data_IF_108517418968
#
_entry.id   IF_108517418968
#
_cell.length_a   1.000
_cell.length_b   1.000
_cell.length_c   1.000
_cell.angle_alpha   90.00
_cell.angle_beta   90.00
_cell.angle_gamma   90.00
#
_symmetry.space_group_name_H-M   'P 1'
#
loop_
_entity.id
_entity.type
_entity.pdbx_description
1 polymer ?
#
# COMPACT_ATOMS: atom_id res chain seq x y z
N UNK A 1 14.41 -5.25 9.96
CA UNK A 1 13.04 -5.50 9.09
C UNK A 1 12.11 -5.19 10.48
N UNK A 2 10.95 -4.19 9.48
CA UNK A 2 9.96 -3.87 10.51
C UNK A 2 9.51 -4.78 10.70
N UNK A 3 8.90 -5.35 11.86
CA UNK A 3 7.95 -6.21 12.53
C UNK A 3 6.60 -5.78 12.06
N UNK A 4 6.03 -6.42 11.15
CA UNK A 4 4.72 -6.98 10.88
C UNK A 4 3.85 -7.49 11.55
N UNK A 5 3.18 -6.69 12.75
CA UNK A 5 2.33 -8.03 13.36
C UNK A 5 1.39 -8.39 12.70
N UNK A 6 0.93 -9.78 12.59
CA UNK A 6 -0.19 -10.33 11.71
C UNK A 6 -0.98 -10.45 12.37
N UNK A 7 -2.20 -9.76 11.83
CA UNK A 7 -3.40 -9.08 12.67
C UNK A 7 -4.75 -10.15 12.18
N UNK A 8 -5.01 -11.27 13.52
CA UNK A 8 -6.14 -11.94 13.12
C UNK A 8 -7.67 -11.48 12.47
N UNK A 9 -7.51 -11.68 11.30
CA UNK A 9 -9.32 -11.07 10.71
C UNK A 9 -10.11 -12.01 10.96
N UNK A 10 -11.40 -11.66 11.17
CA UNK A 10 -12.58 -12.12 11.50
C UNK A 10 -13.29 -12.67 10.27
N UNK A 11 -13.76 -14.22 10.14
CA UNK A 11 -14.11 -14.67 9.04
C UNK A 11 -15.19 -14.19 7.78
N UNK A 12 -15.45 -12.99 8.03
CA UNK A 12 -15.83 -12.25 7.08
C UNK A 12 -15.07 -11.53 6.05
N UNK A 13 -13.93 -11.88 6.33
CA UNK A 13 -12.49 -11.14 5.48
C UNK A 13 -12.02 -12.01 4.00
N UNK A 14 -12.61 -11.19 3.23
CA UNK A 14 -11.93 -11.60 1.73
C UNK A 14 -10.79 -11.06 1.49
N UNK A 15 -10.42 -12.03 0.33
CA UNK A 15 -8.94 -11.41 -0.35
C UNK A 15 -9.14 -11.40 -1.48
N UNK A 16 -8.72 -10.33 -2.05
CA UNK A 16 -8.47 -10.14 -3.76
C UNK A 16 -6.98 -10.12 -4.20
N UNK A 17 -6.55 -11.06 -4.53
CA UNK A 17 -4.53 -10.88 -5.17
C UNK A 17 -5.39 -10.14 -6.39
N UNK A 18 -6.14 -10.52 -7.11
CA UNK A 18 -6.35 -9.12 -8.29
C UNK A 18 -6.32 -7.90 -8.20
N UNK A 19 -6.59 -7.36 -7.45
CA UNK A 19 -6.89 -6.14 -6.56
C UNK A 19 -4.63 -5.57 -5.59
N UNK A 20 -4.69 -6.52 -5.22
CA UNK A 20 -3.22 -6.43 -4.72
C UNK A 20 -2.07 -6.20 -5.67
N UNK A 21 -2.15 -7.52 -6.80
CA UNK A 21 -1.05 -7.51 -7.87
C UNK A 21 -1.42 -6.37 -8.74
N UNK A 22 -2.74 -5.92 -9.05
CA UNK A 22 -2.39 -4.41 -9.53
C UNK A 22 -1.76 -3.16 -9.46
N UNK A 23 -1.57 -3.16 -7.51
CA UNK A 23 -1.15 -2.36 -7.21
C UNK A 23 0.67 -2.34 -7.50
N UNK A 24 0.83 -3.73 -7.26
CA UNK A 24 2.33 -3.99 -7.31
C UNK A 24 2.70 -3.93 -8.72
N UNK A 25 1.84 -4.49 -9.20
CA UNK A 25 1.91 -4.44 -11.21
C UNK A 25 2.33 -2.61 -11.38
N UNK A 26 1.51 -1.70 -11.12
CA UNK A 26 1.81 -0.50 -11.03
C UNK A 26 2.80 0.39 -10.79
N UNK A 27 3.33 -0.12 -9.30
CA UNK A 27 4.53 0.68 -8.84
C UNK A 27 5.92 -0.15 -9.30
N UNK A 28 5.76 -1.18 -9.59
CA UNK A 28 7.04 -2.28 -10.43
C UNK A 28 7.32 -1.57 -11.79
N UNK A 29 6.34 -1.53 -12.85
CA UNK A 29 6.12 -1.13 -14.05
C UNK A 29 6.06 0.57 -14.22
N UNK A 30 5.41 1.24 -13.31
CA UNK A 30 4.98 2.82 -13.76
C UNK A 30 5.80 4.13 -13.04
N UNK A 31 6.44 3.22 -12.00
CA UNK A 31 7.07 4.64 -10.91
C UNK A 31 8.51 4.11 -11.27
N UNK A 32 9.62 5.30 -11.06
CA UNK A 32 10.80 5.24 -10.72
C UNK A 32 11.34 5.62 -9.90
N UNK A 33 12.72 5.38 -8.79
CA UNK A 33 13.21 6.07 -8.20
C UNK A 33 13.80 7.40 -8.65
N UNK A 34 13.81 8.10 -7.69
CA UNK A 34 13.96 9.53 -8.11
C UNK A 34 15.33 9.97 -7.46
N UNK A 35 15.60 9.45 -6.46
CA UNK A 35 16.89 9.89 -5.84
C UNK A 35 18.09 9.35 -6.27
N UNK A 36 19.66 9.21 -6.29
CA UNK A 36 20.40 8.87 -6.78
C UNK A 36 21.11 7.73 -5.33
N UNK A 37 22.04 6.51 -5.37
CA UNK A 37 22.19 6.33 -7.11
C UNK A 37 21.29 5.23 -7.90
N UNK A 38 20.01 5.22 -7.63
CA UNK A 38 19.18 4.41 -8.55
C UNK A 38 18.17 5.51 -9.18
N UNK A 39 18.13 6.69 -9.22
CA UNK A 39 17.06 7.22 -9.96
C UNK A 39 17.01 7.31 -11.78
N UNK A 40 15.88 6.90 -11.99
CA UNK A 40 15.27 6.49 -13.12
C UNK A 40 15.22 5.25 -13.61
N UNK A 41 15.72 4.32 -12.56
CA UNK A 41 15.60 3.04 -12.41
C UNK A 41 14.30 2.12 -11.58
N UNK A 42 13.45 1.48 -12.09
CA UNK A 42 12.23 0.90 -11.84
C UNK A 42 12.17 0.84 -10.68
N UNK A 43 11.06 1.54 -10.18
CA UNK A 43 10.64 0.57 -8.71
C UNK A 43 10.13 -0.58 -8.35
N UNK A 44 11.25 -1.52 -8.11
CA UNK A 44 11.14 -2.72 -7.80
C UNK A 44 10.69 -2.78 -6.22
N UNK A 45 9.64 -3.57 -5.66
CA UNK A 45 9.60 -3.75 -4.30
C UNK A 45 9.85 -4.74 -3.86
N UNK A 46 10.74 -4.36 -2.01
CA UNK A 46 11.32 -5.52 -1.59
C UNK A 46 10.32 -6.14 -0.81
N UNK A 47 10.65 -7.66 -0.22
CA UNK A 47 9.17 -8.79 -0.13
C UNK A 47 8.66 -8.00 0.95
N UNK A 48 9.33 -7.25 2.02
CA UNK A 48 8.62 -6.51 3.01
C UNK A 48 7.80 -5.51 2.63
N UNK A 49 7.99 -4.84 1.42
CA UNK A 49 7.18 -3.52 0.98
C UNK A 49 5.97 -4.08 0.16
N UNK A 50 6.15 -5.35 -0.73
CA UNK A 50 5.25 -6.23 -1.06
C UNK A 50 3.89 -6.54 -0.07
N UNK A 51 4.54 -7.33 0.23
CA UNK A 51 4.04 -8.42 1.62
C UNK A 51 3.40 -9.64 0.94
N UNK A 52 2.91 -10.45 1.62
CA UNK A 52 1.89 -11.74 1.26
C UNK A 52 0.90 -11.83 1.84
N UNK A 53 -0.19 -12.71 1.16
CA UNK A 53 -1.44 -13.19 2.16
C UNK A 53 -1.32 -14.78 1.88
N UNK A 54 -1.84 -15.26 3.30
CA UNK A 54 -1.86 -16.58 3.25
C UNK A 54 -3.25 -16.59 4.15
N UNK A 55 -3.95 -18.22 3.58
CA UNK A 55 -5.13 -18.74 4.56
C UNK A 55 -4.81 -20.11 5.09
N UNK A 56 -4.43 -19.43 6.49
CA UNK A 56 -4.49 -21.00 7.40
C UNK A 56 -5.43 -21.17 8.02
N UNK A 57 -5.96 -22.66 8.43
CA UNK A 57 -6.83 -22.84 9.34
C UNK A 57 -8.00 -22.09 8.82
N UNK A 58 -8.53 -22.11 7.65
CA UNK A 58 -9.48 -20.78 7.12
C UNK A 58 -9.34 -19.17 7.67
N UNK A 59 -8.42 -18.79 8.22
CA UNK A 59 -8.49 -17.57 8.55
C UNK A 59 -7.22 -16.61 7.85
N UNK A 60 -7.47 -15.70 7.31
CA UNK A 60 -6.66 -14.56 6.65
C UNK A 60 -5.15 -14.66 6.80
N UNK A 61 -4.17 -14.63 6.96
CA UNK A 61 -2.54 -14.12 7.64
C UNK A 61 -2.28 -13.32 6.66
N UNK A 62 -1.82 -11.98 7.08
CA UNK A 62 -1.10 -10.79 5.95
C UNK A 62 0.03 -10.52 6.71
N UNK A 63 1.11 -10.33 5.68
CA UNK A 63 2.47 -10.14 5.89
C UNK A 63 2.84 -8.66 5.03
N UNK A 64 3.69 -7.88 5.21
CA UNK A 64 4.09 -6.77 4.66
C UNK A 64 3.33 -5.63 4.22
N UNK A 65 3.22 -4.77 3.28
CA UNK A 65 2.20 -3.74 3.52
C UNK A 65 1.55 -3.36 2.15
N UNK A 66 2.18 -3.73 0.87
CA UNK A 66 0.95 -3.30 -0.45
C UNK A 66 0.00 -4.15 -0.20
N UNK A 67 0.07 -5.48 -0.23
CA UNK A 67 -0.40 -6.83 -0.22
C UNK A 67 -2.29 -6.80 0.82
N UNK A 68 -1.81 -6.92 2.14
CA UNK A 68 -2.63 -6.71 2.51
C UNK A 68 -3.52 -5.05 2.39
N UNK A 69 -2.84 -3.97 1.98
CA UNK A 69 -3.47 -2.51 2.44
C UNK A 69 -4.20 -2.75 1.27
N UNK A 70 -4.62 -3.49 0.05
CA UNK A 70 -4.60 -3.30 -0.84
C UNK A 70 -6.23 -4.35 -1.40
N UNK A 71 -5.11 -5.47 -0.55
CA UNK A 71 -6.28 -6.87 -1.37
C UNK A 71 -6.96 -7.25 -0.34
N UNK A 72 -6.68 -6.99 0.89
CA UNK A 72 -8.13 -7.65 1.92
C UNK A 72 -9.02 -6.49 1.68
N UNK A 73 -10.36 -7.29 2.06
CA UNK A 73 -11.75 -6.52 1.91
C UNK A 73 -12.63 -6.90 3.26
N UNK A 74 -13.22 -6.31 3.38
CA UNK A 74 -14.37 -6.34 4.41
C UNK A 74 -16.00 -6.07 3.24
N UNK A 75 -17.24 -6.44 3.78
CA UNK A 75 -18.37 -6.25 3.32
C UNK A 75 -18.84 -4.96 3.55
N UNK A 76 -19.34 -3.97 2.95
CA UNK A 76 -19.99 -2.71 3.29
C UNK A 76 -21.31 -2.60 3.49
N UNK A 77 -22.20 -2.83 4.10
CA UNK A 77 -23.45 -2.84 4.44
C UNK A 77 -24.20 -1.73 3.56
N UNK A 78 -23.60 -0.21 4.17
CA UNK A 78 -23.73 1.21 3.41
C UNK A 78 -23.81 1.01 1.69
N UNK A 79 -22.51 0.45 1.12
CA UNK A 79 -21.87 0.76 -0.10
C UNK A 79 -22.89 -0.82 -1.13
N UNK A 80 -22.88 -1.68 -0.20
CA UNK A 80 -23.64 -2.95 -1.21
C UNK A 80 -22.43 -3.97 -1.56
N UNK A 81 -21.28 -3.50 -1.25
CA UNK A 81 -19.93 -3.97 -2.11
C UNK A 81 -18.76 -4.59 -0.94
N UNK A 82 -18.05 -4.99 -1.81
CA UNK A 82 -16.49 -5.11 -0.85
C UNK A 82 -15.83 -3.65 -0.92
N UNK A 83 -15.36 -3.72 -0.36
CA UNK A 83 -14.41 -2.60 0.21
C UNK A 83 -13.03 -2.84 0.46
N UNK A 84 -12.39 -1.92 0.48
CA UNK A 84 -10.67 -2.00 1.52
C UNK A 84 -11.12 -2.62 2.67
N UNK A 85 -10.31 -2.89 3.63
CA UNK A 85 -10.38 -3.52 4.78
C UNK A 85 -9.70 -2.51 5.65
N UNK A 86 -8.77 -2.22 4.93
CA UNK A 86 -7.71 -1.19 5.85
C UNK A 86 -7.85 0.11 5.62
N UNK A 87 -8.21 1.15 5.73
CA UNK A 87 -8.35 2.56 5.53
C UNK A 87 -7.60 3.49 6.25
N UNK A 88 -6.09 2.92 7.06
CA UNK A 88 -5.48 3.42 7.97
C UNK A 88 -4.77 2.25 7.84
N UNK A 89 -2.78 3.05 7.72
CA UNK A 89 -2.09 2.62 7.88
C UNK A 89 -0.77 3.19 8.52
N UNK A 90 0.11 2.26 9.67
CA UNK A 90 1.05 3.44 10.45
C UNK A 90 2.16 2.30 9.34
N UNK A 91 3.25 3.40 9.13
CA UNK A 91 4.62 3.12 9.08
C UNK A 91 5.57 3.19 9.80
N UNK A 92 6.33 2.45 10.41
CA UNK A 92 7.30 3.21 11.46
C UNK A 92 8.61 2.29 10.56
N UNK A 93 9.87 2.93 9.95
CA UNK A 93 10.67 2.50 9.29
C UNK A 93 12.28 3.58 9.96
N UNK A 94 13.57 2.43 9.70
CA UNK A 94 14.33 3.54 9.96
C UNK A 94 14.62 4.56 8.56
N UNK A 95 15.16 5.63 8.51
CA UNK A 95 15.42 6.49 7.62
C UNK A 95 16.45 5.78 6.57
N UNK A 96 16.18 6.77 5.13
CA UNK A 96 16.82 5.96 3.90
C UNK A 96 16.32 4.39 3.82
N UNK A 97 15.12 4.24 3.93
CA UNK A 97 13.88 2.75 3.53
C UNK A 97 13.77 2.88 2.78
N UNK A 98 13.65 3.99 2.27
CA UNK A 98 12.44 4.43 0.95
C UNK A 98 10.78 5.00 1.05
N UNK A 99 11.18 5.17 2.24
CA UNK A 99 9.41 4.96 2.55
C UNK A 99 8.69 6.50 1.93
N UNK A 100 9.53 7.36 1.90
CA UNK A 100 9.08 8.59 1.12
C UNK A 100 8.48 8.44 -0.39
N UNK A 101 9.97 7.59 -1.50
CA UNK A 101 8.88 7.18 -2.98
C UNK A 101 7.99 6.03 -2.33
N UNK A 102 7.38 5.16 -1.66
CA UNK A 102 6.98 4.02 -1.30
C UNK A 102 5.38 4.96 -1.18
N UNK A 103 5.15 6.02 -0.31
CA UNK A 103 4.26 6.66 0.14
C UNK A 103 3.93 7.92 -1.41
N UNK A 104 4.41 8.06 -2.00
CA UNK A 104 4.11 8.87 -3.32
C UNK A 104 3.69 7.71 -4.19
N UNK A 105 4.36 6.65 -4.38
CA UNK A 105 4.00 5.47 -5.37
C UNK A 105 2.66 5.25 -5.01
N UNK A 106 2.27 5.28 -4.30
CA UNK A 106 0.99 4.68 -3.42
C UNK A 106 -0.01 5.53 -3.53
N UNK A 107 -0.07 6.76 -3.74
CA UNK A 107 -0.56 8.48 -3.29
C UNK A 107 -0.63 8.29 -4.80
N UNK A 108 -0.02 8.36 -6.20
CA UNK A 108 -0.29 8.66 -7.54
C UNK A 108 -1.19 7.18 -7.64
N UNK A 109 -1.07 5.54 -7.18
CA UNK A 109 -2.08 4.98 -7.34
C UNK A 109 -3.70 5.11 -6.98
N UNK A 110 -3.75 5.84 -5.37
CA UNK A 110 -4.96 5.90 -5.15
C UNK A 110 -5.40 6.98 -5.65
N UNK A 111 -4.85 8.10 -6.33
CA UNK A 111 -5.77 9.26 -7.24
C UNK A 111 -5.80 8.76 -8.39
N UNK A 112 -5.33 7.52 -9.10
CA UNK A 112 -5.51 7.10 -10.56
C UNK A 112 -6.54 6.05 -10.68
N UNK A 113 -6.30 5.52 -9.75
CA UNK A 113 -6.89 4.19 -10.40
C UNK A 113 -7.89 3.95 -8.85
N UNK A 114 -7.84 4.45 -8.14
CA UNK A 114 -9.31 3.76 -6.85
C UNK A 114 -10.81 4.09 -6.47
N UNK A 115 -11.07 4.89 -7.70
CA UNK A 115 -12.19 4.72 -8.84
C UNK A 115 -13.41 5.29 -7.79
N UNK A 116 -12.16 6.41 -7.09
CA UNK A 116 -13.02 7.45 -6.54
C UNK A 116 -13.69 8.71 -7.27
N UNK A 117 -14.37 8.92 -7.35
CA UNK A 117 -14.66 10.72 -8.08
C UNK A 117 -14.28 11.54 -7.26
N UNK A 118 -13.39 12.59 -7.48
CA UNK A 118 -12.87 13.81 -7.11
C UNK A 118 -12.13 13.67 -5.82
N UNK A 119 -11.12 12.45 -6.09
CA UNK A 119 -9.80 11.35 -4.88
C UNK A 119 -9.23 12.99 -4.91
N UNK A 120 -8.67 13.58 -3.70
CA UNK A 120 -7.48 14.43 -3.17
C UNK A 120 -6.53 13.40 -2.19
N UNK A 121 -5.85 13.84 -2.61
CA UNK A 121 -4.38 13.69 -1.54
C UNK A 121 -3.48 14.29 -1.22
N UNK A 122 -3.37 14.74 0.48
CA UNK A 122 -2.70 15.51 0.92
C UNK A 122 -1.66 14.61 1.80
N UNK A 123 -0.72 15.65 1.51
CA UNK A 123 0.71 15.36 2.15
C UNK A 123 0.83 16.07 3.27
N UNK A 124 1.59 16.11 4.75
CA UNK A 124 1.97 16.58 5.67
C UNK A 124 3.20 16.54 6.21
N UNK A 125 3.83 16.97 6.38
CA UNK A 125 5.54 16.99 7.07
C UNK A 125 5.37 18.13 8.21
N UNK A 126 6.70 18.19 8.65
CA UNK A 126 6.91 19.11 9.79
C UNK A 126 7.20 20.52 8.93
N UNK A 127 7.89 20.22 8.07
CA UNK A 127 7.90 21.46 6.77
C UNK A 127 7.93 21.32 6.01
N UNK A 128 7.98 22.26 4.91
CA UNK A 128 7.56 22.56 3.57
C UNK A 128 8.13 21.54 2.49
N UNK A 129 9.49 21.49 2.52
CA UNK A 129 10.74 20.81 2.10
C UNK A 129 10.42 19.20 1.90
N UNK A 130 10.24 18.90 3.49
CA UNK A 130 9.86 17.38 3.53
C UNK A 130 8.11 16.91 2.77
N UNK A 131 7.69 17.93 3.11
CA UNK A 131 6.17 17.42 2.40
C UNK A 131 6.19 17.26 0.94
N UNK A 132 6.88 18.58 0.04
CA UNK A 132 7.12 18.52 -0.95
C UNK A 132 8.03 17.30 -1.63
N UNK A 133 8.87 16.21 -0.69
CA UNK A 133 9.29 15.37 -1.33
C UNK A 133 8.99 14.34 -1.60
N UNK A 134 7.61 13.93 -1.55
CA UNK A 134 6.54 12.94 -2.04
C UNK A 134 5.62 13.13 -2.89
N UNK A 135 5.45 14.56 -3.49
CA UNK A 135 4.88 14.93 -4.85
C UNK A 135 5.81 15.72 -5.60
#
# INVERSE_FOLDING_TARGET
VPLVQTTRLPEETKFSRNKADKVVKFIEHACVHTKAPYAGKPFILDPWQKGSAEKVNGEWQFDGIVTPLFGAQRWSDMHKRWVRRYTTAWLEMARKNGKSELLAALGLYLLIFDDEQGAEIYGAASDTDQAAQVF
#
